data_IF_275318911108
#
_entry.id   IF_275318911108
#
_cell.length_a   1.000
_cell.length_b   1.000
_cell.length_c   1.000
_cell.angle_alpha   90.00
_cell.angle_beta   90.00
_cell.angle_gamma   90.00
#
_symmetry.space_group_name_H-M   'P 1'
#
loop_
_entity.id
_entity.type
_entity.pdbx_description
1 polymer ?
#
# COMPACT_ATOMS: atom_id res chain seq x y z
N UNK A 1 -41.87 33.66 7.12
CA UNK A 1 -40.83 34.06 6.10
C UNK A 1 -39.68 33.99 6.67
N UNK A 2 -38.84 32.90 6.70
CA UNK A 2 -37.68 32.32 7.26
C UNK A 2 -36.44 33.39 6.50
N UNK A 3 -35.09 34.06 7.59
CA UNK A 3 -34.10 34.53 7.18
C UNK A 3 -33.19 32.90 7.63
N UNK A 4 -31.86 33.43 7.54
CA UNK A 4 -30.78 32.30 7.42
C UNK A 4 -29.83 32.22 8.25
N UNK A 5 -29.24 30.96 7.70
CA UNK A 5 -28.31 30.34 8.36
C UNK A 5 -27.55 29.47 7.37
N UNK A 6 -25.99 30.25 7.04
CA UNK A 6 -24.85 29.50 6.21
C UNK A 6 -24.18 28.06 7.15
N UNK A 7 -23.90 27.07 7.07
CA UNK A 7 -22.74 26.63 7.37
C UNK A 7 -22.75 25.28 7.62
N UNK A 8 -21.26 24.52 7.41
CA UNK A 8 -20.63 23.65 7.86
C UNK A 8 -21.30 21.60 7.39
N UNK A 9 -20.68 21.24 6.39
CA UNK A 9 -20.18 19.67 6.01
C UNK A 9 -19.71 19.55 7.30
N UNK A 10 -20.13 18.83 8.30
CA UNK A 10 -19.36 17.75 9.19
C UNK A 10 -19.08 15.81 8.72
N UNK A 11 -17.90 15.47 8.56
CA UNK A 11 -16.61 15.83 9.78
C UNK A 11 -15.41 15.07 9.32
N UNK A 12 -14.58 15.88 8.48
CA UNK A 12 -13.58 15.81 8.34
C UNK A 12 -13.08 14.94 10.19
N UNK A 13 -12.65 13.69 10.62
CA UNK A 13 -11.34 12.94 11.42
C UNK A 13 -11.89 11.59 11.71
N UNK A 14 -10.28 11.14 11.09
CA UNK A 14 -10.12 10.00 11.83
C UNK A 14 -8.90 9.98 11.32
N UNK A 15 -7.93 10.81 11.35
CA UNK A 15 -6.34 10.99 11.85
C UNK A 15 -6.54 10.07 12.94
N UNK A 16 -6.29 8.94 12.52
CA UNK A 16 -6.12 7.45 13.42
C UNK A 16 -4.25 7.33 13.33
N UNK A 17 -3.64 7.98 14.72
CA UNK A 17 -2.27 7.76 15.10
C UNK A 17 -1.56 8.05 14.20
N UNK A 18 -1.22 9.51 13.51
CA UNK A 18 0.75 9.35 13.44
C UNK A 18 1.07 9.01 14.88
N UNK A 19 2.34 8.17 14.85
CA UNK A 19 3.07 7.79 15.98
C UNK A 19 4.31 8.81 15.24
N UNK A 20 4.40 9.76 16.51
CA UNK A 20 5.59 10.62 16.51
C UNK A 20 6.99 10.35 16.55
N UNK A 21 7.19 10.04 15.72
CA UNK A 21 8.56 9.50 15.48
C UNK A 21 9.06 9.95 13.99
N UNK A 22 9.47 10.87 13.57
CA UNK A 22 9.54 11.81 12.19
C UNK A 22 10.96 11.64 11.84
N UNK A 23 11.66 10.70 11.26
CA UNK A 23 12.15 11.15 10.36
C UNK A 23 11.22 11.62 9.31
N UNK A 24 11.62 12.74 8.82
CA UNK A 24 10.73 13.75 7.89
C UNK A 24 10.71 12.87 6.68
N UNK A 25 8.98 12.24 6.29
CA UNK A 25 8.61 11.20 5.37
C UNK A 25 8.79 12.04 3.83
N UNK A 26 9.94 11.23 2.98
CA UNK A 26 10.73 11.81 1.78
C UNK A 26 9.07 12.31 0.91
N UNK A 27 9.19 12.99 0.44
CA UNK A 27 8.21 13.91 -0.35
C UNK A 27 7.49 12.92 -1.44
N UNK A 28 8.20 12.06 -1.93
CA UNK A 28 7.52 10.49 -2.95
C UNK A 28 6.82 9.65 -2.26
N UNK A 29 7.07 9.45 -0.72
CA UNK A 29 6.06 8.34 0.00
C UNK A 29 4.79 9.86 0.13
N UNK A 30 4.46 10.67 0.72
CA UNK A 30 2.77 12.00 0.78
C UNK A 30 2.75 12.14 -0.86
N UNK A 31 3.15 12.08 -2.09
CA UNK A 31 2.65 11.95 -2.97
C UNK A 31 1.94 10.84 -3.19
N UNK A 32 2.44 9.45 -3.22
CA UNK A 32 1.81 8.41 -3.36
C UNK A 32 0.39 8.09 -2.20
N UNK A 33 0.22 8.32 -1.63
CA UNK A 33 -0.69 9.19 -0.46
C UNK A 33 -1.86 9.57 -0.70
N UNK A 34 -0.89 10.63 -1.55
CA UNK A 34 -2.33 11.59 -1.94
C UNK A 34 -2.59 11.11 -3.39
N UNK A 35 -2.18 10.29 -3.92
CA UNK A 35 -2.24 9.31 -5.09
C UNK A 35 -3.70 8.29 -4.97
N UNK A 36 -3.33 8.11 -3.47
CA UNK A 36 -4.14 6.93 -3.20
C UNK A 36 -5.70 7.02 -2.43
N UNK A 37 -5.42 8.45 -2.41
CA UNK A 37 -6.96 9.45 -1.80
C UNK A 37 -8.15 9.42 -2.64
N UNK A 38 -9.10 8.46 -2.28
CA UNK A 38 -10.29 8.63 -3.12
C UNK A 38 -10.55 6.92 -3.99
N UNK A 39 -9.47 5.79 -3.78
CA UNK A 39 -9.25 4.54 -4.25
C UNK A 39 -10.89 3.96 -3.73
N UNK A 40 -11.96 3.94 -4.60
CA UNK A 40 -13.57 3.10 -4.66
C UNK A 40 -13.10 1.42 -5.49
N UNK A 41 -12.03 1.17 -5.99
CA UNK A 41 -11.96 -0.27 -7.12
C UNK A 41 -12.46 -1.65 -6.39
N UNK A 42 -12.35 -1.70 -5.19
CA UNK A 42 -12.52 -3.41 -4.95
C UNK A 42 -11.20 -4.10 -5.02
N UNK A 43 -11.61 -5.50 -4.79
CA UNK A 43 -10.52 -6.17 -5.11
C UNK A 43 -9.71 -6.55 -6.33
N UNK A 44 -10.96 -6.18 -7.77
CA UNK A 44 -10.59 -6.10 -9.21
C UNK A 44 -9.65 -5.04 -9.55
N UNK A 45 -9.76 -3.94 -8.78
CA UNK A 45 -8.81 -3.01 -9.03
C UNK A 45 -7.59 -2.58 -8.36
N UNK A 46 -7.23 -3.52 -6.98
CA UNK A 46 -6.05 -3.72 -6.40
C UNK A 46 -4.84 -3.71 -6.82
N UNK A 47 -4.61 -5.25 -7.49
CA UNK A 47 -3.29 -5.24 -8.48
C UNK A 47 -3.19 -4.19 -9.52
N UNK A 48 -4.00 -3.51 -10.11
CA UNK A 48 -3.28 -2.22 -11.00
C UNK A 48 -3.23 -1.55 -10.39
N UNK A 49 -4.09 -0.59 -9.54
CA UNK A 49 -3.62 0.67 -8.61
C UNK A 49 -2.13 0.23 -8.26
N UNK A 50 -1.60 -0.91 -7.34
CA UNK A 50 -0.59 -1.19 -6.79
C UNK A 50 0.41 -1.27 -7.58
N UNK A 51 -0.05 -2.06 -9.01
CA UNK A 51 1.33 -1.58 -10.30
C UNK A 51 1.32 -0.16 -10.86
N UNK A 52 0.54 0.22 -10.66
CA UNK A 52 0.25 1.86 -10.98
C UNK A 52 1.41 2.55 -10.09
N UNK A 53 0.71 2.53 -8.57
CA UNK A 53 1.80 2.97 -7.43
C UNK A 53 3.02 2.53 -7.35
N UNK A 54 3.71 1.05 -7.88
CA UNK A 54 5.26 0.52 -7.97
C UNK A 54 5.97 1.03 -8.77
N UNK A 55 5.27 0.97 -10.34
CA UNK A 55 5.71 1.74 -11.60
C UNK A 55 6.02 3.38 -11.54
N UNK A 56 5.47 3.78 -10.82
CA UNK A 56 5.56 5.18 -10.48
C UNK A 56 6.43 5.70 -9.65
N UNK A 57 6.92 4.88 -8.31
CA UNK A 57 8.14 4.67 -7.87
C UNK A 57 9.26 4.26 -8.34
N UNK A 58 9.37 4.03 -9.86
CA UNK A 58 10.49 3.12 -10.28
C UNK A 58 10.48 1.53 -10.00
N UNK A 59 9.44 1.05 -9.02
CA UNK A 59 9.47 -0.02 -8.53
C UNK A 59 8.81 -1.16 -9.63
N UNK A 60 8.37 -2.29 -9.06
CA UNK A 60 7.78 -3.31 -9.80
C UNK A 60 6.79 -4.21 -8.98
N UNK A 61 5.70 -4.29 -9.55
CA UNK A 61 4.91 -5.61 -8.73
C UNK A 61 5.23 -6.85 -9.30
N UNK A 62 5.70 -7.56 -8.33
CA UNK A 62 6.37 -8.82 -8.16
C UNK A 62 5.03 -10.45 -8.31
N UNK A 63 4.34 -9.94 -7.75
CA UNK A 63 3.00 -10.79 -7.43
C UNK A 63 1.75 -10.39 -6.80
N UNK A 64 0.90 -11.24 -6.73
CA UNK A 64 -0.12 -10.94 -5.95
C UNK A 64 -1.10 -12.20 -4.95
N UNK A 65 -1.25 -12.09 -4.11
CA UNK A 65 -1.62 -13.32 -3.12
C UNK A 65 -3.09 -12.74 -2.49
N UNK A 66 -3.91 -14.11 -2.40
CA UNK A 66 -5.06 -13.43 -1.55
C UNK A 66 -4.78 -13.88 -0.02
N UNK A 67 -4.90 -13.05 0.78
CA UNK A 67 -4.26 -12.79 1.89
C UNK A 67 -4.99 -13.84 3.29
N UNK A 68 -5.60 -14.48 2.51
CA UNK A 68 -6.77 -15.85 3.30
C UNK A 68 -5.89 -16.74 4.10
N UNK A 69 -5.60 -16.61 5.52
CA UNK A 69 -5.20 -17.42 6.25
C UNK A 69 -3.57 -16.85 6.51
N UNK A 70 -2.48 -15.62 5.99
CA UNK A 70 -1.69 -15.16 6.33
C UNK A 70 -1.36 -13.80 7.18
N UNK A 71 -2.59 -12.87 6.45
CA UNK A 71 -2.43 -12.02 7.53
C UNK A 71 -3.79 -11.70 8.03
N UNK A 72 -4.10 -11.58 9.64
CA UNK A 72 -5.57 -11.23 9.87
C UNK A 72 -6.05 -9.45 9.50
N UNK A 73 -7.14 -9.63 9.12
CA UNK A 73 -8.02 -8.15 8.75
C UNK A 73 -7.37 -8.26 7.30
N UNK A 74 -6.79 -8.49 6.54
CA UNK A 74 -6.41 -8.53 5.17
C UNK A 74 -7.37 -9.37 4.25
N UNK A 75 -7.51 -8.77 3.29
CA UNK A 75 -8.34 -9.71 2.32
C UNK A 75 -6.77 -10.37 0.95
N UNK A 76 -6.40 -9.34 0.81
CA UNK A 76 -5.14 -9.67 -0.18
C UNK A 76 -3.81 -8.84 -0.18
N UNK A 77 -2.81 -9.02 -0.51
CA UNK A 77 -1.13 -8.86 -0.22
C UNK A 77 -0.60 -9.07 -1.99
N UNK A 78 0.07 -7.56 -1.95
CA UNK A 78 0.99 -7.60 -3.29
C UNK A 78 2.43 -7.12 -2.71
N UNK A 79 3.13 -7.54 -3.69
CA UNK A 79 4.37 -7.98 -3.20
C UNK A 79 5.04 -7.32 -4.20
N UNK A 80 5.51 -6.08 -4.28
CA UNK A 80 6.33 -4.93 -5.01
C UNK A 80 8.16 -5.09 -4.19
N UNK A 81 8.66 -4.77 -5.17
CA UNK A 81 10.43 -4.07 -5.52
C UNK A 81 10.24 -2.80 -5.53
N UNK A 82 10.87 -1.54 -4.99
CA UNK A 82 10.92 -0.46 -5.35
C UNK A 82 12.24 -0.33 -4.61
N UNK A 83 12.96 0.66 -5.63
CA UNK A 83 14.55 1.53 -5.66
C UNK A 83 14.32 1.64 -4.09
N UNK A 84 15.95 1.31 -3.53
CA UNK A 84 16.58 1.73 -2.55
C UNK A 84 17.49 2.18 -2.41
N UNK A 85 18.08 3.22 -1.96
CA UNK A 85 19.80 3.83 -2.63
C UNK A 85 20.30 3.05 -4.00
N UNK A 86 21.17 2.30 -3.89
CA UNK A 86 21.60 1.33 -4.71
C UNK A 86 21.30 0.30 -4.78
N UNK A 87 20.13 -0.20 -4.37
CA UNK A 87 19.71 -1.27 -4.30
C UNK A 87 17.84 -1.41 -4.71
N UNK A 88 17.29 -2.87 -4.72
CA UNK A 88 16.03 -2.84 -5.11
C UNK A 88 15.66 -3.25 -3.32
N UNK A 89 14.73 -2.71 -2.52
CA UNK A 89 14.06 -3.47 -1.56
C UNK A 89 12.57 -3.90 -1.55
N UNK A 90 12.40 -5.21 -0.97
CA UNK A 90 10.93 -5.93 -0.87
C UNK A 90 10.17 -4.88 -0.15
N UNK A 91 9.00 -4.60 -0.90
CA UNK A 91 7.36 -4.13 0.46
C UNK A 91 6.29 -4.75 -0.04
N UNK A 92 5.50 -4.40 0.75
CA UNK A 92 4.28 -5.42 0.75
C UNK A 92 3.22 -4.40 0.73
N UNK A 93 2.16 -4.20 -0.14
CA UNK A 93 0.97 -3.80 -0.28
C UNK A 93 -0.29 -4.62 0.73
N UNK A 94 -0.87 -4.46 1.02
CA UNK A 94 -1.96 -4.56 2.08
C UNK A 94 -3.43 -4.26 1.88
N UNK A 95 -4.22 -5.10 1.56
CA UNK A 95 -5.71 -4.64 1.38
C UNK A 95 -6.38 -5.53 2.37
N UNK A 96 -6.92 -4.39 3.08
CA UNK A 96 -8.00 -4.48 4.10
C UNK A 96 -9.12 -5.24 4.03
N UNK A 97 -9.36 -5.84 4.69
CA UNK A 97 -10.52 -6.81 5.02
C UNK A 97 -12.05 -6.36 4.08
N UNK A 98 -12.22 -4.69 4.19
CA UNK A 98 -13.06 -4.07 3.81
C UNK A 98 -12.93 -3.77 1.92
N UNK A 99 -12.04 -3.92 1.73
CA UNK A 99 -11.00 -3.65 0.10
C UNK A 99 -10.89 -1.96 0.18
N UNK A 100 -11.04 -1.57 0.97
CA UNK A 100 -11.18 -0.04 1.04
C UNK A 100 -10.08 0.75 1.02
N UNK A 101 -9.20 0.15 1.82
CA UNK A 101 -8.05 0.95 2.04
C UNK A 101 -6.55 -0.14 1.95
N UNK A 102 -5.60 0.97 1.30
CA UNK A 102 -4.77 -0.51 0.88
C UNK A 102 -3.43 0.62 1.41
N UNK A 103 -3.02 -0.55 2.52
CA UNK A 103 -1.35 -0.06 3.29
C UNK A 103 0.09 -0.70 2.78
N UNK A 104 0.73 0.15 2.97
CA UNK A 104 2.27 -0.66 2.75
C UNK A 104 2.91 -0.58 3.74
N UNK A 105 3.56 -1.90 3.98
CA UNK A 105 4.07 -2.09 5.10
C UNK A 105 5.64 -2.85 4.54
N UNK A 106 6.65 -2.07 5.36
CA UNK A 106 8.42 -3.14 5.16
C UNK A 106 7.79 -4.04 6.06
N UNK A 107 8.35 -5.78 5.52
CA UNK A 107 8.37 -6.60 5.62
C UNK A 107 8.49 -7.02 7.41
N UNK A 108 8.01 -7.49 8.39
CA UNK A 108 8.45 -7.90 9.58
C UNK A 108 8.82 -9.35 9.83
N UNK A 109 8.36 -10.00 10.95
CA UNK A 109 8.87 -11.43 11.19
C UNK A 109 7.60 -12.29 10.58
N UNK A 110 6.46 -11.79 10.80
CA UNK A 110 5.52 -12.42 10.19
C UNK A 110 5.33 -12.58 8.71
N UNK A 111 5.84 -11.69 7.89
CA UNK A 111 5.42 -11.71 6.50
C UNK A 111 7.12 -12.20 5.87
N UNK A 112 7.99 -12.58 6.93
CA UNK A 112 9.11 -13.14 6.30
C UNK A 112 9.11 -13.68 5.16
N UNK A 113 8.35 -14.95 5.30
CA UNK A 113 8.30 -15.93 4.80
C UNK A 113 8.05 -15.76 2.75
N UNK A 114 7.21 -14.59 2.84
CA UNK A 114 6.95 -13.84 1.71
C UNK A 114 7.78 -12.85 0.49
N UNK A 115 8.46 -12.74 1.96
CA UNK A 115 9.90 -11.65 1.49
C UNK A 115 10.98 -12.90 0.55
N UNK A 116 11.06 -14.27 1.61
CA UNK A 116 11.99 -15.09 0.91
C UNK A 116 11.28 -15.52 -0.26
N UNK A 117 9.81 -16.06 -0.43
CA UNK A 117 9.10 -16.26 -1.38
C UNK A 117 9.31 -15.38 -2.80
N UNK A 118 9.66 -13.90 -2.35
CA UNK A 118 9.85 -12.53 -3.55
C UNK A 118 11.13 -12.85 -3.91
N UNK A 119 12.26 -13.11 -3.25
CA UNK A 119 13.19 -13.18 -3.67
C UNK A 119 13.89 -14.56 -4.82
N UNK A 120 13.57 -15.62 -4.21
CA UNK A 120 13.45 -16.75 -4.44
C UNK A 120 12.99 -16.76 -6.02
N UNK A 121 11.49 -16.40 -6.38
CA UNK A 121 10.96 -15.27 -7.83
C UNK A 121 11.80 -14.71 -8.45
N UNK A 122 12.34 -13.87 -7.68
CA UNK A 122 13.30 -12.90 -8.24
C UNK A 122 14.24 -13.65 -9.62
N UNK A 123 15.07 -14.52 -8.93
CA UNK A 123 15.89 -15.38 -8.85
C UNK A 123 15.60 -16.55 -9.93
N UNK A 124 14.25 -16.64 -10.15
CA UNK A 124 13.88 -17.18 -11.49
C UNK A 124 13.54 -16.54 -12.45
N UNK A 125 12.91 -15.25 -12.48
CA UNK A 125 13.33 -13.91 -13.35
C UNK A 125 14.19 -13.81 -14.19
N UNK A 126 15.07 -13.65 -13.27
CA UNK A 126 16.63 -12.97 -13.90
C UNK A 126 16.95 -13.87 -14.79
N UNK A 127 16.86 -15.68 -14.40
CA UNK A 127 17.17 -16.34 -15.02
C UNK A 127 17.30 -17.29 -16.47
N UNK A 128 16.22 -16.43 -16.88
CA UNK A 128 15.10 -16.49 -18.37
C UNK A 128 16.05 -15.10 -18.97
#
# INVERSE_FOLDING_TARGET
MIAPEIAARPQASALGGIDHTEPMLPMELVELELSLEGYAGGEAGFCEAVRQAANRAGGELLFDLPAGGLIEDCRRIAVLRIPDGDGMRVVLALLDANGTEIRMQAPDEETTHLVRFADAFIEVLERI
#
